data_IF_671182136460
#
_entry.id   IF_671182136460
#
_cell.length_a   1.000
_cell.length_b   1.000
_cell.length_c   1.000
_cell.angle_alpha   90.00
_cell.angle_beta   90.00
_cell.angle_gamma   90.00
#
_symmetry.space_group_name_H-M   'P 1'
#
loop_
_entity.id
_entity.type
_entity.pdbx_description
1 polymer ?
#
# COMPACT_ATOMS: atom_id res chain seq x y z
N UNK A 1 -2.87 -2.90 -2.28
CA UNK A 1 -1.04 -2.08 -2.66
C UNK A 1 -0.05 -2.32 -2.26
N UNK A 2 0.25 -2.35 -0.84
CA UNK A 2 1.27 -2.24 -0.01
C UNK A 2 2.09 -3.42 -0.29
N UNK A 3 1.37 -4.58 -0.45
CA UNK A 3 2.39 -5.93 -1.10
C UNK A 3 2.72 -5.74 -1.97
N UNK A 4 2.40 -5.17 -3.33
CA UNK A 4 2.70 -5.20 -4.57
C UNK A 4 4.21 -3.95 -4.66
N UNK A 5 4.15 -2.60 -3.71
CA UNK A 5 5.15 -2.15 -3.34
C UNK A 5 5.87 -2.50 -2.38
N UNK A 6 5.74 -3.75 -1.83
CA UNK A 6 6.92 -4.20 -0.83
C UNK A 6 7.58 -5.08 -1.70
N UNK A 7 6.95 -6.26 -2.41
CA UNK A 7 7.68 -6.67 -3.51
C UNK A 7 8.70 -5.89 -4.41
N UNK A 8 8.08 -4.86 -4.98
CA UNK A 8 9.25 -4.06 -5.87
C UNK A 8 9.59 -3.41 -5.10
N UNK A 9 10.08 -3.12 -3.70
CA UNK A 9 10.92 -2.92 -3.00
C UNK A 9 12.42 -3.22 -2.89
N UNK A 10 11.44 -5.30 -2.34
CA UNK A 10 12.63 -6.33 -2.03
C UNK A 10 13.24 -6.21 -4.04
N UNK A 11 13.48 -6.07 -4.64
CA UNK A 11 13.89 -5.53 -5.54
C UNK A 11 14.74 -4.71 -6.17
N UNK A 12 14.97 -3.73 -5.17
CA UNK A 12 16.28 -2.88 -5.58
C UNK A 12 17.41 -3.00 -4.63
N UNK A 13 18.50 -2.35 -5.56
CA UNK A 13 19.47 -2.80 -4.74
C UNK A 13 19.96 -1.05 -3.95
N UNK A 14 20.01 -1.78 -2.54
CA UNK A 14 20.74 -1.41 -1.63
C UNK A 14 21.97 0.05 -1.71
N UNK A 15 22.39 -0.16 -2.51
CA UNK A 15 23.58 0.33 -2.99
C UNK A 15 22.99 1.85 -3.93
N UNK A 16 22.48 1.40 -4.95
CA UNK A 16 21.43 2.39 -5.81
C UNK A 16 20.38 3.22 -5.54
N UNK A 17 19.49 2.54 -5.73
CA UNK A 17 18.00 3.13 -5.38
C UNK A 17 17.13 2.46 -4.69
N UNK A 18 17.66 1.20 -3.80
CA UNK A 18 16.87 0.16 -2.62
C UNK A 18 16.81 1.46 -1.19
N UNK A 19 16.02 0.99 -0.46
CA UNK A 19 15.93 1.10 1.09
C UNK A 19 17.01 0.25 1.68
N UNK A 20 17.13 1.29 2.82
CA UNK A 20 18.90 0.40 4.02
C UNK A 20 17.98 -0.64 4.38
N UNK A 21 16.83 -1.04 4.55
CA UNK A 21 15.83 -1.59 5.55
C UNK A 21 14.38 -1.49 5.07
N UNK A 22 14.07 -2.73 4.81
CA UNK A 22 12.30 -2.49 4.74
C UNK A 22 11.63 -3.27 5.73
N UNK A 23 10.25 -2.10 6.72
CA UNK A 23 9.60 -2.23 7.50
C UNK A 23 8.06 -2.54 7.15
N UNK A 24 7.35 -3.66 6.73
CA UNK A 24 6.00 -3.97 6.74
C UNK A 24 5.31 -3.86 7.58
N UNK A 25 4.23 -3.48 7.95
CA UNK A 25 3.36 -3.58 8.60
C UNK A 25 1.64 -3.91 8.48
N UNK A 26 0.94 -4.96 8.82
CA UNK A 26 -0.05 -5.57 8.59
C UNK A 26 -0.83 -6.00 9.86
N UNK A 27 -2.23 -6.25 9.42
CA UNK A 27 -3.21 -7.03 10.13
C UNK A 27 -2.54 -8.68 10.21
N UNK A 28 -2.54 -9.27 9.37
CA UNK A 28 -1.82 -10.39 9.32
C UNK A 28 -0.78 -10.86 8.39
N UNK A 29 0.43 -11.26 8.91
CA UNK A 29 1.95 -11.61 8.85
C UNK A 29 2.15 -12.91 8.17
N UNK A 30 1.17 -13.32 8.50
CA UNK A 30 1.32 -15.08 7.50
C UNK A 30 1.05 -15.07 6.17
N UNK A 31 0.29 -13.36 5.37
CA UNK A 31 -0.11 -13.30 4.49
C UNK A 31 1.05 -12.56 3.58
N UNK A 32 1.83 -12.02 4.38
CA UNK A 32 3.15 -11.30 3.39
C UNK A 32 4.15 -12.52 3.32
N UNK A 33 4.12 -12.78 2.63
CA UNK A 33 4.83 -13.94 1.88
C UNK A 33 6.44 -13.45 2.03
N UNK A 34 6.95 -14.08 2.96
CA UNK A 34 8.96 -13.78 2.91
C UNK A 34 9.45 -14.50 1.73
N UNK A 35 8.92 -14.34 0.59
CA UNK A 35 9.24 -15.12 -0.82
C UNK A 35 9.86 -14.39 -1.47
N UNK A 36 10.81 -13.97 -1.98
CA UNK A 36 11.03 -13.06 -2.86
C UNK A 36 12.77 -12.88 -2.72
N UNK A 37 13.62 -13.99 -3.11
CA UNK A 37 15.00 -14.07 -2.87
C UNK A 37 15.30 -13.45 -4.01
N UNK A 38 16.19 -12.29 -3.37
CA UNK A 38 17.43 -11.14 -4.10
C UNK A 38 18.26 -10.72 -2.96
N UNK A 39 19.57 -10.07 -3.17
CA UNK A 39 20.37 -9.12 -2.78
C UNK A 39 19.67 -8.13 -2.34
N UNK A 40 18.39 -7.96 -1.37
CA UNK A 40 17.10 -7.46 -1.10
C UNK A 40 17.88 -6.91 0.03
N UNK A 41 17.76 -5.85 0.49
CA UNK A 41 17.54 -5.00 1.73
C UNK A 41 17.06 -6.09 2.74
N UNK A 42 17.54 -5.70 3.96
CA UNK A 42 16.89 -6.83 5.31
C UNK A 42 15.50 -6.30 5.47
N UNK A 43 14.50 -7.02 5.56
CA UNK A 43 13.21 -7.03 5.43
C UNK A 43 12.72 -7.88 7.34
N UNK A 44 11.35 -6.88 7.72
CA UNK A 44 10.91 -7.33 8.69
C UNK A 44 9.49 -7.03 8.58
N UNK A 45 8.37 -7.98 8.63
CA UNK A 45 7.13 -8.35 8.62
C UNK A 45 6.58 -8.15 9.91
N UNK A 46 5.92 -7.51 10.31
CA UNK A 46 5.22 -6.94 11.79
C UNK A 46 3.91 -6.60 11.88
N UNK A 47 2.96 -6.87 12.75
CA UNK A 47 1.47 -6.40 13.15
C UNK A 47 1.72 -4.89 13.45
N UNK A 48 0.67 -4.56 12.98
CA UNK A 48 0.42 -3.13 13.76
C UNK A 48 0.57 -2.94 14.71
N UNK A 49 -0.19 -3.86 15.61
CA UNK A 49 0.02 -3.92 17.39
C UNK A 49 1.62 -3.95 17.56
N UNK A 50 2.52 -4.21 17.17
CA UNK A 50 3.49 -4.61 17.41
C UNK A 50 4.78 -3.47 16.84
N UNK A 51 3.98 -2.32 15.75
CA UNK A 51 4.77 -1.47 15.14
C UNK A 51 5.42 -0.68 15.81
N UNK A 52 5.04 -0.36 17.66
CA UNK A 52 5.87 1.06 18.29
C UNK A 52 6.25 0.02 19.22
N UNK A 53 6.24 -0.98 19.50
CA UNK A 53 7.28 -2.12 20.56
C UNK A 53 8.91 -1.50 20.62
N UNK A 54 9.25 -2.15 21.01
CA UNK A 54 10.32 -1.74 21.68
C UNK A 54 11.26 -2.46 21.12
N UNK A 55 10.99 -3.89 20.29
CA UNK A 55 11.87 -4.70 19.45
C UNK A 55 12.31 -3.94 17.80
N UNK A 56 10.68 -3.68 17.74
CA UNK A 56 10.43 -2.92 16.12
C UNK A 56 11.38 -1.78 16.16
N UNK A 57 11.32 -0.70 16.91
CA UNK A 57 12.21 0.59 17.17
C UNK A 57 13.73 0.13 17.20
N UNK A 58 13.73 -0.83 18.05
CA UNK A 58 15.34 -1.32 18.38
C UNK A 58 15.88 -1.72 17.12
N UNK A 59 15.10 -2.37 16.00
CA UNK A 59 15.58 -2.88 14.88
C UNK A 59 15.80 -1.79 13.79
N UNK A 60 14.85 -0.81 13.98
CA UNK A 60 14.90 0.43 13.05
C UNK A 60 16.22 1.16 13.55
N UNK A 61 16.33 1.29 14.59
CA UNK A 61 17.86 1.70 14.94
C UNK A 61 19.29 1.11 14.73
N UNK A 62 18.96 0.35 14.81
CA UNK A 62 20.23 -0.95 14.32
C UNK A 62 20.24 -0.91 13.01
N UNK A 63 19.67 0.01 12.24
CA UNK A 63 20.22 0.00 10.84
C UNK A 63 20.88 1.32 10.47
N UNK A 64 20.90 2.17 11.31
CA UNK A 64 21.00 3.76 11.68
C UNK A 64 20.46 4.50 10.51
N UNK A 65 19.38 4.52 9.96
CA UNK A 65 19.17 5.22 8.88
C UNK A 65 19.07 6.91 8.96
N UNK A 66 19.39 7.92 8.01
CA UNK A 66 19.33 9.11 8.27
C UNK A 66 17.61 9.80 7.74
N UNK A 67 16.58 9.23 6.98
CA UNK A 67 15.37 8.99 6.99
C UNK A 67 14.95 7.92 6.88
N UNK A 68 13.77 7.92 7.57
CA UNK A 68 12.29 7.19 7.75
C UNK A 68 11.49 7.60 6.80
N UNK A 69 11.02 6.92 5.59
CA UNK A 69 9.86 7.21 4.65
C UNK A 69 8.55 6.04 4.91
N UNK A 70 7.63 6.25 5.21
CA UNK A 70 6.56 6.06 5.76
C UNK A 70 5.43 6.09 4.40
N UNK A 71 5.34 4.85 3.87
CA UNK A 71 3.98 4.81 2.75
C UNK A 71 2.59 4.43 3.53
N UNK A 72 1.66 5.14 3.49
CA UNK A 72 0.63 4.30 3.78
C UNK A 72 -0.47 4.32 3.37
N UNK A 73 -0.63 2.94 2.62
CA UNK A 73 -1.74 2.35 1.90
C UNK A 73 -3.52 2.43 2.37
N UNK A 74 -3.53 3.48 3.12
CA UNK A 74 -4.69 3.35 3.78
C UNK A 74 -5.07 2.90 5.61
N UNK A 75 -4.15 2.61 6.23
CA UNK A 75 -4.22 2.41 7.73
C UNK A 75 -4.66 3.98 8.08
N UNK A 76 -4.96 3.56 9.69
CA UNK A 76 -6.06 4.51 10.53
C UNK A 76 -4.78 5.57 10.35
N UNK A 77 -5.19 7.16 11.09
CA UNK A 77 -4.68 8.06 11.38
C UNK A 77 -3.62 7.95 12.07
N UNK A 78 -4.45 6.89 13.26
CA UNK A 78 -3.62 7.03 14.63
C UNK A 78 -2.57 6.13 14.45
N UNK A 79 -2.48 5.05 13.27
CA UNK A 79 -1.58 3.88 13.62
C UNK A 79 -0.28 5.10 13.21
N UNK A 80 -0.71 5.96 12.08
CA UNK A 80 0.43 6.60 11.31
C UNK A 80 1.03 7.71 12.50
N UNK A 81 0.30 8.52 13.17
CA UNK A 81 0.63 9.28 14.65
C UNK A 81 1.44 8.62 15.53
N UNK A 82 0.55 7.23 15.85
CA UNK A 82 1.32 6.88 16.99
C UNK A 82 2.88 6.44 16.53
N UNK A 83 3.18 5.96 15.46
CA UNK A 83 4.96 5.33 14.75
C UNK A 83 5.47 6.62 14.50
N UNK A 84 5.13 7.86 14.12
CA UNK A 84 5.82 9.02 14.10
C UNK A 84 6.23 9.44 15.60
N UNK A 85 5.52 9.69 16.36
CA UNK A 85 5.46 10.13 17.64
C UNK A 85 6.62 8.96 18.32
N UNK A 86 6.34 7.65 18.07
CA UNK A 86 7.30 6.78 18.71
C UNK A 86 8.90 6.96 17.98
N UNK A 87 9.00 7.15 16.80
CA UNK A 87 10.14 7.48 16.05
C UNK A 87 10.55 9.44 16.60
N UNK A 88 9.96 9.96 16.54
CA UNK A 88 10.57 11.18 17.19
C UNK A 88 11.00 10.88 18.86
N UNK A 89 10.75 10.14 19.48
CA UNK A 89 10.89 9.73 20.77
C UNK A 89 12.06 9.28 21.29
N UNK A 90 12.19 7.85 20.02
CA UNK A 90 13.07 6.92 20.23
C UNK A 90 14.44 7.80 19.39
N UNK A 91 14.13 8.66 18.20
CA UNK A 91 15.21 8.89 17.22
C UNK A 91 15.46 10.07 17.02
N UNK A 92 15.77 11.01 18.15
CA UNK A 92 15.87 12.18 18.12
C UNK A 92 16.48 13.17 16.65
N UNK A 93 15.89 13.67 15.68
CA UNK A 93 16.78 14.27 14.90
C UNK A 93 16.02 13.60 13.34
N UNK A 94 15.62 12.70 13.85
CA UNK A 94 15.09 11.90 12.07
C UNK A 94 14.44 12.24 11.42
N UNK A 95 14.55 12.33 9.67
CA UNK A 95 13.97 12.98 8.92
C UNK A 95 12.77 11.86 8.80
N UNK A 96 11.59 12.28 8.54
CA UNK A 96 10.48 11.64 8.68
C UNK A 96 9.87 12.00 7.63
N UNK A 97 8.92 10.91 6.75
CA UNK A 97 8.55 11.63 5.27
C UNK A 97 7.29 10.72 5.32
N UNK A 98 6.09 10.96 5.71
CA UNK A 98 5.06 10.28 5.37
C UNK A 98 4.34 10.74 3.79
N UNK A 99 4.18 9.37 3.57
CA UNK A 99 3.54 9.63 1.94
C UNK A 99 2.61 8.73 2.17
N UNK A 100 1.29 9.28 1.96
CA UNK A 100 -0.19 8.48 1.45
C UNK A 100 -0.27 8.54 0.53
N UNK A 101 -0.78 6.72 -0.29
CA UNK A 101 -0.96 6.02 -1.50
C UNK A 101 -2.60 5.96 -1.35
N UNK A 102 -3.22 6.43 -2.18
CA UNK A 102 -4.63 6.25 -2.53
C UNK A 102 -5.55 6.91 -1.50
N UNK A 103 -6.81 6.65 -1.23
CA UNK A 103 -7.11 7.22 -0.43
C UNK A 103 -8.57 7.31 -1.44
N UNK A 104 -9.98 5.97 -0.75
CA UNK A 104 -11.03 5.90 -0.87
C UNK A 104 -11.40 7.05 0.24
N UNK A 105 -12.83 7.96 -0.16
CA UNK A 105 -13.24 8.94 0.53
C UNK A 105 -13.93 7.71 1.23
N UNK A 106 -13.75 6.89 1.94
CA UNK A 106 -14.62 6.56 3.12
C UNK A 106 -15.76 7.36 3.90
N UNK A 107 -16.85 7.07 3.49
CA UNK A 107 -18.12 7.86 4.49
C UNK A 107 -17.82 8.29 6.13
N UNK A 108 -16.73 9.43 5.91
CA UNK A 108 -16.12 10.06 7.69
C UNK A 108 -17.29 10.93 8.04
N UNK A 109 -17.60 10.98 9.03
CA UNK A 109 -18.50 11.69 9.80
C UNK A 109 -17.83 12.70 9.72
N UNK A 110 -18.60 13.89 9.70
CA UNK A 110 -17.83 15.25 9.92
C UNK A 110 -16.58 15.71 10.92
N UNK A 111 -16.77 15.09 11.90
CA UNK A 111 -15.85 14.93 13.43
C UNK A 111 -14.63 14.54 13.15
N UNK A 112 -14.62 12.93 12.06
CA UNK A 112 -13.55 12.24 11.99
C UNK A 112 -13.17 12.92 11.06
N UNK A 113 -13.57 13.36 10.06
CA UNK A 113 -12.89 14.01 8.76
C UNK A 113 -11.77 14.94 9.48
N UNK A 114 -12.35 15.88 10.11
CA UNK A 114 -11.61 17.08 10.71
C UNK A 114 -9.90 16.48 11.53
N UNK A 115 -10.31 15.55 12.21
CA UNK A 115 -9.24 14.55 13.21
C UNK A 115 -8.64 14.07 12.15
N UNK A 116 -8.85 13.14 11.39
CA UNK A 116 -7.86 12.93 10.39
C UNK A 116 -7.17 14.23 9.53
N UNK A 117 -8.14 15.03 9.54
CA UNK A 117 -6.97 16.55 8.56
C UNK A 117 -6.16 16.91 9.56
N UNK A 118 -6.02 16.66 11.09
CA UNK A 118 -5.49 17.41 12.12
C UNK A 118 -4.12 16.54 12.41
N UNK A 119 -4.39 15.37 12.00
CA UNK A 119 -3.62 14.57 12.31
C UNK A 119 -2.42 14.52 11.43
N UNK A 120 -2.99 14.12 10.16
CA UNK A 120 -2.26 14.78 8.40
C UNK A 120 -1.37 15.45 8.88
N UNK A 121 -1.61 16.43 9.18
CA UNK A 121 -1.14 17.50 9.16
C UNK A 121 0.22 17.83 9.97
N UNK A 122 -0.07 17.45 11.26
CA UNK A 122 0.48 17.10 12.35
C UNK A 122 2.19 16.19 11.78
N UNK A 123 1.41 14.82 11.39
CA UNK A 123 2.48 14.50 10.92
C UNK A 123 3.30 14.74 9.49
N UNK A 124 2.84 15.21 9.23
CA UNK A 124 3.39 16.29 7.95
C UNK A 124 3.49 15.15 6.75
N UNK A 125 2.15 14.71 6.30
CA UNK A 125 1.59 13.83 5.33
C UNK A 125 1.31 14.36 4.19
N UNK A 126 2.16 14.32 2.97
CA UNK A 126 2.29 14.50 1.66
C UNK A 126 1.24 13.14 1.13
N UNK A 127 0.05 13.59 0.44
CA UNK A 127 -0.68 12.85 -0.41
C UNK A 127 -0.46 12.50 -1.34
N UNK A 128 -0.36 11.44 -1.86
CA UNK A 128 0.08 10.89 -3.18
C UNK A 128 -0.76 10.48 -4.28
N UNK A 129 -1.44 10.98 -5.41
CA UNK A 129 -2.19 10.25 -6.13
C UNK A 129 -1.58 9.49 -7.81
N UNK A 130 -1.50 8.45 -7.55
CA UNK A 130 -1.20 7.46 -8.43
C UNK A 130 -1.88 8.06 -9.97
N UNK A 131 -2.68 8.42 -10.21
CA UNK A 131 -2.86 9.26 -11.53
C UNK A 131 -2.15 9.69 -12.42
N UNK A 132 -1.45 10.74 -11.19
CA UNK A 132 -0.92 11.41 -12.05
C UNK A 132 0.80 10.99 -12.35
N UNK A 133 0.80 10.15 -11.79
CA UNK A 133 2.01 9.42 -11.92
C UNK A 133 2.41 8.73 -12.97
N UNK A 134 1.17 7.77 -13.32
CA UNK A 134 0.68 6.73 -14.38
C UNK A 134 0.75 7.62 -15.73
N UNK A 135 0.01 8.79 -15.76
CA UNK A 135 0.44 9.90 -16.81
C UNK A 135 1.85 10.17 -17.25
N UNK A 136 2.85 10.88 -16.09
CA UNK A 136 3.68 10.78 -16.11
C UNK A 136 4.62 9.99 -16.78
N UNK A 137 4.47 8.69 -16.56
CA UNK A 137 5.44 7.42 -16.80
C UNK A 137 4.75 6.85 -18.21
N UNK A 138 3.25 6.89 -18.77
CA UNK A 138 2.80 6.91 -20.13
C UNK A 138 3.80 8.33 -21.18
N UNK A 139 3.64 9.25 -20.57
CA UNK A 139 4.62 10.62 -21.16
C UNK A 139 5.85 10.39 -21.31
N UNK A 140 6.09 9.12 -20.71
CA UNK A 140 8.02 9.26 -20.64
C UNK A 140 8.41 7.87 -21.72
N UNK A 141 7.79 6.96 -21.29
CA UNK A 141 7.87 5.41 -21.94
C UNK A 141 6.40 4.86 -22.86
N UNK A 142 5.85 6.28 -23.11
CA UNK A 142 4.40 5.27 -24.49
C UNK A 142 3.83 4.51 -22.95
N UNK A 143 2.43 4.68 -24.02
CA UNK A 143 1.04 4.05 -23.59
C UNK A 143 1.44 2.35 -23.29
N UNK A 144 2.28 2.04 -24.28
CA UNK A 144 1.94 0.51 -24.88
C UNK A 144 3.36 -0.23 -23.97
N UNK A 145 4.40 0.34 -24.16
CA UNK A 145 5.50 -0.11 -23.34
C UNK A 145 5.04 -0.21 -21.70
N UNK A 146 4.27 1.12 -21.20
CA UNK A 146 4.14 1.01 -19.78
C UNK A 146 3.27 -0.02 -19.55
N UNK A 147 2.02 -0.04 -20.17
CA UNK A 147 0.78 -1.63 -20.04
C UNK A 147 1.48 -2.42 -20.48
N UNK A 148 2.55 -2.84 -21.00
CA UNK A 148 3.06 -4.35 -20.82
C UNK A 148 3.62 -4.84 -20.17
N UNK A 149 4.83 -3.85 -19.89
CA UNK A 149 5.88 -3.29 -18.24
C UNK A 149 5.12 -3.44 -17.22
N UNK A 150 3.87 -3.19 -16.92
CA UNK A 150 3.48 -3.14 -16.01
C UNK A 150 2.22 -4.55 -15.62
N UNK A 151 2.05 -5.21 -17.18
CA UNK A 151 0.96 -6.75 -17.26
C UNK A 151 2.76 -8.28 -16.60
N UNK A 152 3.63 -7.63 -17.19
CA UNK A 152 4.76 -8.54 -17.23
C UNK A 152 5.17 -8.34 -15.41
N UNK A 153 5.12 -7.25 -14.69
CA UNK A 153 5.54 -7.10 -13.42
C UNK A 153 4.16 -7.54 -12.67
N UNK A 154 3.03 -7.61 -13.11
CA UNK A 154 2.04 -8.04 -12.41
C UNK A 154 2.02 -10.17 -12.12
N UNK A 155 2.30 -10.47 -13.58
CA UNK A 155 2.88 -11.86 -13.89
C UNK A 155 3.56 -12.25 -13.03
N UNK A 156 4.73 -11.62 -12.70
CA UNK A 156 5.64 -12.02 -11.99
C UNK A 156 5.71 -11.62 -10.34
N UNK A 157 4.45 -10.88 -10.03
CA UNK A 157 4.32 -11.13 -8.44
C UNK A 157 3.01 -12.24 -8.20
N UNK A 158 2.48 -12.78 -9.35
CA UNK A 158 1.46 -13.73 -9.14
C UNK A 158 2.49 -15.05 -8.91
N UNK A 159 3.58 -15.50 -9.62
CA UNK A 159 4.40 -16.21 -9.39
C UNK A 159 5.39 -16.08 -8.16
N UNK A 160 5.36 -15.02 -8.07
CA UNK A 160 6.13 -14.71 -6.55
C UNK A 160 5.22 -14.93 -5.49
N UNK A 161 4.16 -15.90 -5.77
CA UNK A 161 3.29 -15.98 -4.56
C UNK A 161 3.09 -14.61 -3.60
N UNK A 162 3.29 -13.39 -3.76
CA UNK A 162 2.96 -12.36 -2.83
C UNK A 162 1.84 -12.53 -2.15
N UNK A 163 0.28 -13.36 -2.80
CA UNK A 163 -0.48 -12.88 -2.53
C UNK A 163 -1.39 -14.38 -1.82
N UNK A 164 0.26 -15.84 -2.04
CA UNK A 164 -0.42 -16.63 -1.50
C UNK A 164 -1.46 -17.44 -1.85
N UNK A 165 -2.85 -17.71 -1.10
CA UNK A 165 -3.66 -18.60 -1.29
C UNK A 165 -4.98 -17.97 -2.02
N UNK A 166 -4.87 -16.71 -2.18
CA UNK A 166 -5.56 -15.25 -2.15
C UNK A 166 -5.89 -16.07 -3.93
N UNK A 167 -7.35 -16.04 -4.40
CA UNK A 167 -7.98 -16.14 -5.26
C UNK A 167 -8.27 -15.31 -5.76
N UNK A 168 -7.88 -14.13 -6.72
CA UNK A 168 -8.54 -13.46 -7.80
C UNK A 168 -9.16 -13.47 -8.34
N UNK A 169 -10.81 -13.03 -8.10
CA UNK A 169 -11.97 -13.43 -8.82
C UNK A 169 -12.09 -11.91 -9.37
N UNK A 170 -12.24 -11.97 -10.89
CA UNK A 170 -13.00 -10.82 -11.75
C UNK A 170 -14.02 -11.24 -11.47
N UNK A 171 -15.48 -10.41 -10.84
CA UNK A 171 -16.57 -9.65 -11.12
C UNK A 171 -17.20 -9.17 -11.34
N UNK A 172 -17.92 -9.57 -13.13
CA UNK A 172 -18.72 -8.87 -13.73
C UNK A 172 -19.47 -7.34 -13.29
N UNK A 173 -19.10 -6.23 -13.57
CA UNK A 173 -19.92 -5.00 -12.86
C UNK A 173 -19.47 -4.28 -12.08
N UNK A 174 -18.93 -2.95 -12.26
CA UNK A 174 -19.83 -1.72 -11.59
C UNK A 174 -19.76 -0.99 -13.02
N UNK A 175 -20.93 -1.17 -13.86
CA UNK A 175 -21.51 0.03 -14.78
C UNK A 175 -22.63 0.63 -14.16
N UNK A 176 -22.93 1.69 -14.27
CA UNK A 176 -24.04 2.67 -13.62
C UNK A 176 -25.01 1.96 -14.46
N UNK A 177 -26.61 2.50 -13.77
CA UNK A 177 -28.05 1.70 -13.58
C UNK A 177 -28.34 1.87 -15.17
N UNK A 178 -28.31 0.65 -15.56
CA UNK A 178 -29.20 -0.10 -16.69
C UNK A 178 -29.26 -1.37 -17.01
N UNK A 179 -30.03 -2.56 -16.44
CA UNK A 179 -30.92 -3.25 -17.47
C UNK A 179 -29.77 -4.23 -18.53
N UNK A 180 -29.73 -5.13 -17.78
CA UNK A 180 -28.75 -6.42 -18.19
C UNK A 180 -29.73 -6.79 -19.56
N UNK A 181 -29.27 -5.96 -20.87
CA UNK A 181 -29.05 -7.26 -22.30
C UNK A 181 -27.69 -5.79 -23.37
N UNK A 182 -27.49 -6.97 -23.77
CA UNK A 182 -26.75 -6.71 -24.65
C UNK A 182 -25.13 -6.95 -24.96
N UNK A 183 -24.96 -8.13 -25.62
CA UNK A 183 -23.42 -8.32 -25.88
C UNK A 183 -22.65 -7.17 -26.62
N UNK A 184 -21.38 -6.84 -26.63
CA UNK A 184 -20.25 -6.70 -26.64
C UNK A 184 -18.98 -7.23 -26.37
N UNK A 185 -18.25 -7.42 -27.41
CA UNK A 185 -17.01 -8.19 -27.49
C UNK A 185 -15.92 -6.93 -27.25
N UNK A 186 -15.25 -6.87 -26.58
CA UNK A 186 -13.96 -5.85 -26.03
C UNK A 186 -13.37 -6.25 -24.96
N UNK A 187 -12.04 -6.48 -24.50
CA UNK A 187 -10.80 -7.13 -23.34
C UNK A 187 -11.27 -6.14 -22.38
N UNK A 188 -11.59 -6.29 -21.19
CA UNK A 188 -11.77 -5.46 -20.55
C UNK A 188 -10.34 -4.81 -20.11
N UNK A 189 -10.47 -3.50 -19.83
CA UNK A 189 -9.44 -2.69 -19.64
C UNK A 189 -9.26 -2.65 -17.93
N UNK A 190 -8.16 -2.13 -17.82
CA UNK A 190 -7.30 -1.89 -16.62
C UNK A 190 -8.26 -1.00 -15.54
N UNK A 191 -9.40 -0.52 -15.69
CA UNK A 191 -10.37 0.33 -15.03
C UNK A 191 -10.96 0.06 -13.98
N UNK A 192 -11.04 -1.36 -13.54
CA UNK A 192 -11.89 -1.75 -12.16
C UNK A 192 -11.14 -2.31 -11.44
N UNK A 193 -9.76 -1.88 -11.05
CA UNK A 193 -8.44 -2.28 -10.59
C UNK A 193 -8.63 -1.54 -9.07
N UNK A 194 -9.51 -0.14 -9.46
CA UNK A 194 -9.03 0.96 -8.07
C UNK A 194 -10.68 0.04 -7.03
N UNK A 195 -11.12 -1.02 -7.00
CA UNK A 195 -11.58 -1.15 -5.67
C UNK A 195 -10.99 -2.07 -4.40
N UNK A 196 -10.91 -2.22 -3.26
CA UNK A 196 -9.93 -2.84 -2.83
C UNK A 196 -10.74 -3.05 -1.92
N UNK A 197 -11.43 -4.54 -2.35
CA UNK A 197 -12.16 -5.77 -1.71
C UNK A 197 -11.14 -5.98 -0.25
N UNK A 198 -12.21 -5.38 0.90
CA UNK A 198 -11.73 -6.22 1.93
C UNK A 198 -12.76 -6.47 2.51
N UNK A 199 -12.80 -7.90 2.68
CA UNK A 199 -14.26 -9.01 2.67
C UNK A 199 -16.04 -8.01 2.87
N UNK A 200 -16.17 -7.90 2.04
CA UNK A 200 -17.84 -8.31 1.82
C UNK A 200 -18.32 -9.17 2.38
N UNK A 201 -18.21 -9.89 3.61
CA UNK A 201 -19.11 -11.04 3.99
C UNK A 201 -19.70 -10.94 5.71
N UNK A 202 -19.50 -9.33 5.60
CA UNK A 202 -20.40 -9.08 7.45
C UNK A 202 -21.53 -8.01 6.85
N UNK A 203 -21.90 -7.58 5.74
CA UNK A 203 -23.10 -6.29 5.41
C UNK A 203 -24.16 -7.36 5.55
N UNK A 204 -25.54 -7.22 6.09
CA UNK A 204 -26.55 -7.42 6.27
C UNK A 204 -26.67 -9.20 6.74
N UNK A 205 -26.72 -8.84 8.46
CA UNK A 205 -27.67 -8.95 9.26
C UNK A 205 -28.28 -7.87 10.26
N UNK A 206 -29.79 -7.24 9.24
CA UNK A 206 -30.86 -6.69 10.21
C UNK A 206 -32.03 -7.39 9.33
N UNK A 207 -32.52 -8.39 10.35
CA UNK A 207 -33.79 -8.74 10.32
C UNK A 207 -34.65 -7.48 10.59
N UNK A 208 -35.80 -7.01 9.93
CA UNK A 208 -36.88 -7.59 10.62
C UNK A 208 -38.19 -8.06 9.87
#
# INVERSE_FOLDING_TARGET
MGRAFGWAMRKRDVRTDGPLALLEATSNVEVIGCRGGGKSAPSKVVMYSDLCDAHTLGWMVGHSPRKIVIVDFGTTAEVVASLVENIRRTMVGMLIMVVGVGGQTKIVSESNGQRVQVVNKDVGRVQMNTSGVIDKAIGLHGAEKFFADMDAAWEQIQRDSVYGNQKIEWSEGIGEDRECSGKAGGRPGYRDFFCGCEDVRNAWTQRA
#
